data_IF_447212339304
#
_entry.id   IF_447212339304
#
_cell.length_a   1.000
_cell.length_b   1.000
_cell.length_c   1.000
_cell.angle_alpha   90.00
_cell.angle_beta   90.00
_cell.angle_gamma   90.00
#
_symmetry.space_group_name_H-M   'P 1'
#
loop_
_entity.id
_entity.type
_entity.pdbx_description
1 polymer ?
#
# COMPACT_ATOMS: atom_id res chain seq x y z
N UNK A 1 -5.18 11.93 16.85
CA UNK A 1 -4.79 10.47 16.85
C UNK A 1 -5.97 10.10 15.44
N UNK A 2 -5.06 10.44 14.05
CA UNK A 2 -5.48 9.32 12.98
C UNK A 2 -5.31 7.87 13.15
N UNK A 3 -6.63 7.41 13.75
CA UNK A 3 -6.28 5.79 13.60
C UNK A 3 -6.24 4.72 12.13
N UNK A 4 -5.70 3.61 12.60
CA UNK A 4 -5.83 2.96 11.26
C UNK A 4 -7.11 2.02 11.33
N UNK A 5 -7.67 2.24 10.61
CA UNK A 5 -8.94 1.60 10.15
C UNK A 5 -8.54 0.52 9.36
N UNK A 6 -8.92 -1.53 9.84
CA UNK A 6 -8.88 -2.55 8.98
C UNK A 6 -10.33 -3.38 9.06
N UNK A 7 -10.32 -3.40 8.13
CA UNK A 7 -12.02 -4.30 7.86
C UNK A 7 -11.71 -5.21 6.66
N UNK A 8 -12.36 -6.56 7.27
CA UNK A 8 -12.53 -7.67 6.87
C UNK A 8 -13.32 -8.59 7.42
N UNK A 9 -14.00 -9.46 6.51
CA UNK A 9 -14.84 -10.40 7.00
C UNK A 9 -14.37 -11.09 8.26
N UNK A 10 -13.23 -11.56 7.39
CA UNK A 10 -12.26 -12.80 8.83
C UNK A 10 -10.92 -12.24 8.89
N UNK A 11 -10.56 -12.36 10.02
CA UNK A 11 -9.13 -12.32 9.92
C UNK A 11 -8.70 -13.62 10.81
N UNK A 12 -7.19 -14.04 11.07
CA UNK A 12 -6.69 -14.88 11.31
C UNK A 12 -5.09 -14.49 11.82
N UNK A 13 -4.89 -14.85 13.24
CA UNK A 13 -4.15 -14.63 13.85
C UNK A 13 -3.08 -15.98 14.25
N UNK A 14 -1.58 -16.00 13.82
CA UNK A 14 -1.00 -17.05 14.22
C UNK A 14 0.03 -16.45 15.31
N UNK A 15 -0.32 -16.99 16.32
CA UNK A 15 0.46 -16.46 17.66
C UNK A 15 2.29 -17.06 17.18
N UNK A 16 2.30 -18.29 16.73
CA UNK A 16 3.54 -18.55 16.48
C UNK A 16 4.09 -17.63 15.75
N UNK A 17 3.84 -17.17 14.96
CA UNK A 17 4.90 -16.15 13.94
C UNK A 17 4.36 -14.77 14.23
N UNK A 18 3.40 -14.49 15.62
CA UNK A 18 3.26 -13.29 15.54
C UNK A 18 2.12 -12.46 14.18
N UNK A 19 1.72 -13.26 13.51
CA UNK A 19 0.86 -12.54 12.05
C UNK A 19 -0.20 -12.58 12.03
N UNK A 20 -1.12 -11.47 11.94
CA UNK A 20 -2.51 -11.27 11.21
C UNK A 20 -2.61 -11.52 9.35
N UNK A 21 -3.24 -12.85 9.13
CA UNK A 21 -3.52 -12.97 7.73
C UNK A 21 -4.85 -12.92 7.39
N UNK A 22 -5.52 -13.13 5.98
CA UNK A 22 -6.65 -13.02 5.89
C UNK A 22 -6.84 -13.22 4.40
N UNK A 23 -7.27 -14.13 3.55
CA UNK A 23 -7.56 -14.58 2.28
C UNK A 23 -8.91 -14.25 1.29
N UNK A 24 -9.63 -13.00 2.35
CA UNK A 24 -10.74 -12.43 1.90
C UNK A 24 -10.54 -10.89 1.83
N UNK A 25 -11.85 -10.41 0.84
CA UNK A 25 -11.93 -8.34 1.23
C UNK A 25 -11.25 -8.17 2.13
N UNK A 26 -10.37 -6.68 2.14
CA UNK A 26 -9.88 -6.20 2.90
C UNK A 26 -10.20 -4.63 2.49
N UNK A 27 -9.86 -3.99 3.37
CA UNK A 27 -10.46 -2.09 3.04
C UNK A 27 -9.39 -1.79 4.30
N UNK A 28 -8.20 -0.79 4.01
CA UNK A 28 -7.84 -0.52 5.00
C UNK A 28 -7.90 1.28 4.83
N UNK A 29 -7.97 1.70 5.79
CA UNK A 29 -8.08 3.53 5.86
C UNK A 29 -7.35 3.82 6.59
N UNK A 30 -6.51 5.25 6.53
CA UNK A 30 -5.59 5.24 7.11
C UNK A 30 -5.56 6.84 6.74
N UNK A 31 -6.21 7.97 7.59
CA UNK A 31 -5.80 9.10 7.06
C UNK A 31 -7.04 9.66 5.65
N UNK A 32 -6.29 10.52 4.43
CA UNK A 32 -6.53 10.15 3.24
C UNK A 32 -6.13 9.15 2.37
N UNK A 33 -5.44 8.04 2.89
CA UNK A 33 -5.13 6.76 2.41
C UNK A 33 -6.15 5.99 2.25
N UNK A 34 -6.78 5.24 0.99
CA UNK A 34 -7.31 4.22 0.89
C UNK A 34 -7.05 2.99 0.41
N UNK A 35 -7.37 1.83 0.85
CA UNK A 35 -6.14 0.86 0.11
C UNK A 35 -7.41 -0.58 0.39
N UNK A 36 -7.99 -1.10 -0.81
CA UNK A 36 -8.88 -2.29 -0.97
C UNK A 36 -8.40 -3.10 -1.69
N UNK A 37 -8.39 -4.50 -1.06
CA UNK A 37 -8.45 -5.68 -2.53
C UNK A 37 -8.16 -7.24 -1.51
N UNK A 38 -8.33 -8.16 -1.93
CA UNK A 38 -7.87 -9.54 -1.46
C UNK A 38 -6.85 -9.91 -1.24
N UNK A 39 -6.61 -10.99 -0.15
CA UNK A 39 -5.42 -11.58 0.54
C UNK A 39 -4.89 -9.87 1.40
N UNK A 40 -4.81 -10.40 2.54
CA UNK A 40 -3.78 -9.15 4.03
C UNK A 40 -2.92 -10.07 4.56
N UNK A 41 -1.97 -9.79 4.68
CA UNK A 41 -0.81 -10.09 5.91
C UNK A 41 -0.20 -9.26 6.37
N UNK A 42 -0.09 -9.07 7.70
CA UNK A 42 0.24 -7.81 8.96
C UNK A 42 0.73 -8.66 9.90
N UNK A 43 2.07 -7.90 10.51
CA UNK A 43 2.39 -8.23 11.68
C UNK A 43 1.06 -8.04 12.55
N UNK A 44 1.49 -8.49 13.89
CA UNK A 44 0.22 -8.09 14.86
C UNK A 44 0.21 -6.68 15.82
N UNK A 45 1.45 -5.85 15.63
CA UNK A 45 1.14 -4.69 15.46
C UNK A 45 0.00 -4.01 14.44
N UNK A 46 -0.02 -4.49 13.67
CA UNK A 46 -0.97 -4.00 12.34
C UNK A 46 0.23 -2.33 12.03
N UNK A 47 1.12 -2.52 11.98
CA UNK A 47 1.98 -1.40 11.50
C UNK A 47 2.60 -1.47 9.88
N UNK A 48 3.16 -2.97 9.68
CA UNK A 48 3.79 -3.71 8.74
C UNK A 48 2.86 -4.48 8.04
N UNK A 49 2.19 -4.02 6.98
CA UNK A 49 1.09 -4.83 6.29
C UNK A 49 1.34 -5.01 4.75
N UNK A 50 0.67 -5.73 4.34
CA UNK A 50 -0.07 -5.91 2.63
C UNK A 50 -0.79 -6.26 2.23
N UNK A 51 -1.14 -5.72 0.95
CA UNK A 51 -2.38 -6.78 0.24
C UNK A 51 -2.02 -7.22 -1.10
N UNK A 52 -2.34 -8.61 -1.19
CA UNK A 52 -1.45 -9.64 -1.86
C UNK A 52 -2.27 -9.60 -3.72
N UNK A 53 -3.26 -9.03 -3.65
CA UNK A 53 -4.21 -8.75 -4.69
C UNK A 53 -4.98 -7.04 -4.32
N UNK A 54 -4.22 -5.99 -4.40
CA UNK A 54 -4.70 -4.97 -4.33
C UNK A 54 -6.13 -5.14 -5.73
N UNK A 55 -7.36 -4.45 -5.43
CA UNK A 55 -8.24 -3.92 -6.52
C UNK A 55 -8.15 -2.35 -6.77
N UNK A 56 -8.58 -1.63 -5.50
CA UNK A 56 -8.22 -0.25 -5.63
C UNK A 56 -7.63 -0.13 -4.48
N UNK A 57 -7.29 1.33 -4.82
CA UNK A 57 -6.31 2.19 -4.12
C UNK A 57 -6.40 3.06 -4.50
N UNK A 58 -6.92 4.51 -3.12
CA UNK A 58 -6.19 6.10 -3.31
C UNK A 58 -5.05 6.14 -2.82
N UNK A 59 -3.93 6.18 -3.46
CA UNK A 59 -2.86 6.43 -3.02
C UNK A 59 -2.88 8.43 -2.96
N UNK A 60 -2.63 8.82 -1.77
CA UNK A 60 -2.61 10.60 -1.76
C UNK A 60 -0.96 10.53 -2.60
N UNK A 61 -1.48 11.08 -3.96
CA UNK A 61 0.01 11.72 -4.55
C UNK A 61 0.25 12.65 -4.33
N UNK A 62 1.47 12.46 -3.12
CA UNK A 62 2.35 13.68 -3.27
C UNK A 62 2.62 14.50 -4.21
N UNK A 63 2.24 15.39 -4.61
CA UNK A 63 3.41 16.13 -5.94
C UNK A 63 4.17 16.38 -5.55
N UNK A 64 5.59 15.79 -5.25
CA UNK A 64 6.80 15.87 -5.04
C UNK A 64 7.53 16.59 -6.72
N UNK A 65 7.73 18.14 -6.31
CA UNK A 65 7.88 18.25 -7.41
C UNK A 65 9.25 17.97 -8.40
N UNK A 66 8.91 17.27 -9.39
CA UNK A 66 9.63 16.58 -10.31
C UNK A 66 11.09 17.98 -10.30
N UNK A 67 12.19 17.57 -9.73
CA UNK A 67 13.39 18.22 -9.92
C UNK A 67 14.24 18.58 -10.81
N UNK A 68 14.44 19.67 -11.47
CA UNK A 68 14.71 19.60 -13.10
C UNK A 68 15.61 19.22 -13.30
N UNK A 69 16.08 18.26 -13.18
CA UNK A 69 17.46 17.15 -13.24
C UNK A 69 17.11 15.83 -14.28
N UNK A 70 18.14 16.23 -15.45
CA UNK A 70 18.68 15.06 -16.46
C UNK A 70 17.36 14.24 -17.45
N UNK A 71 16.95 15.16 -18.51
CA UNK A 71 16.56 14.74 -19.56
C UNK A 71 17.44 15.03 -20.78
N UNK A 72 18.01 15.94 -20.73
CA UNK A 72 18.71 16.32 -21.95
C UNK A 72 19.35 15.16 -22.81
N UNK A 73 18.16 14.31 -23.32
CA UNK A 73 18.24 13.67 -24.75
C UNK A 73 19.45 14.87 -25.68
N UNK A 74 20.35 14.49 -25.88
CA UNK A 74 20.84 14.99 -27.13
C UNK A 74 20.63 13.84 -28.37
N UNK A 75 20.30 14.64 -29.29
CA UNK A 75 20.14 14.05 -31.10
C UNK A 75 21.30 13.46 -31.63
N UNK A 76 21.66 12.12 -31.77
CA UNK A 76 22.95 11.73 -32.24
C UNK A 76 23.11 12.51 -33.85
N UNK A 77 23.78 13.86 -33.82
CA UNK A 77 23.80 14.30 -35.32
C UNK A 77 24.87 13.71 -35.83
N UNK A 78 24.60 12.33 -36.73
CA UNK A 78 25.34 12.18 -37.94
C UNK A 78 25.70 13.27 -38.88
N UNK A 79 27.28 13.18 -38.91
CA UNK A 79 27.89 13.63 -40.22
C UNK A 79 29.49 13.80 -40.20
#
# INVERSE_FOLDING_TARGET
MQGHEFKSDELFWDQKTAKIYSDKYIEIKRGALELKGYGFESNQEMTDYRIMRPHDGKLPFEDEPAGPGSAQLQPDTIQ
#
